data_IF_544083169967
#
_entry.id   IF_544083169967
#
_cell.length_a   1.000
_cell.length_b   1.000
_cell.length_c   1.000
_cell.angle_alpha   90.00
_cell.angle_beta   90.00
_cell.angle_gamma   90.00
#
_symmetry.space_group_name_H-M   'P 1'
#
loop_
_entity.id
_entity.type
_entity.pdbx_description
1 polymer ?
#
# COMPACT_ATOMS: atom_id res chain seq x y z
N UNK A 1 2.28 -10.10 -33.90
CA UNK A 1 1.05 -9.24 -33.72
C UNK A 1 1.53 -8.73 -32.47
N UNK A 2 0.73 -7.08 -32.58
CA UNK A 2 1.01 -6.42 -30.96
C UNK A 2 -0.35 -7.03 -30.43
N UNK A 3 0.19 -7.44 -28.99
CA UNK A 3 -1.32 -7.32 -28.45
C UNK A 3 -2.29 -6.07 -28.04
N UNK A 4 -3.26 -6.18 -27.28
CA UNK A 4 -4.06 -5.19 -27.00
C UNK A 4 -3.94 -5.37 -25.19
N UNK A 5 -3.84 -3.86 -24.17
CA UNK A 5 -3.77 -4.37 -23.38
C UNK A 5 -5.37 -5.00 -22.95
N UNK A 6 -6.18 -5.29 -22.52
CA UNK A 6 -7.25 -5.91 -22.38
C UNK A 6 -6.68 -7.43 -22.51
N UNK A 7 -6.46 -7.99 -24.15
CA UNK A 7 -5.92 -9.06 -24.22
C UNK A 7 -4.37 -9.69 -22.95
N UNK A 8 -3.52 -8.79 -23.14
CA UNK A 8 -2.27 -9.15 -22.08
C UNK A 8 -3.14 -9.42 -20.45
N UNK A 9 -3.85 -8.43 -20.15
CA UNK A 9 -4.31 -8.47 -18.98
C UNK A 9 -5.14 -9.74 -18.76
N UNK A 10 -6.35 -9.97 -19.34
CA UNK A 10 -7.24 -10.92 -19.10
C UNK A 10 -6.31 -12.47 -19.20
N UNK A 11 -5.45 -12.57 -20.37
CA UNK A 11 -4.80 -13.72 -20.42
C UNK A 11 -3.66 -13.88 -19.04
N UNK A 12 -3.37 -12.66 -18.58
CA UNK A 12 -2.68 -12.92 -17.04
C UNK A 12 -3.58 -13.33 -16.02
N UNK A 13 -4.32 -12.53 -16.27
CA UNK A 13 -5.72 -12.91 -14.54
C UNK A 13 -5.81 -14.41 -14.54
N UNK A 14 -6.03 -14.88 -16.12
CA UNK A 14 -6.92 -16.39 -15.98
C UNK A 14 -5.55 -17.21 -15.86
N UNK A 15 -4.24 -16.95 -16.25
CA UNK A 15 -2.68 -17.98 -15.50
C UNK A 15 -3.05 -17.75 -14.50
N UNK A 16 -3.15 -16.74 -13.33
CA UNK A 16 -2.69 -16.80 -12.58
C UNK A 16 -4.02 -17.72 -11.56
N UNK A 17 -5.29 -17.48 -12.31
CA UNK A 17 -6.49 -18.10 -11.59
C UNK A 17 -6.51 -20.08 -11.87
N UNK A 18 -5.61 -20.50 -13.18
CA UNK A 18 -5.33 -21.40 -13.23
C UNK A 18 -4.45 -22.23 -12.38
N UNK A 19 -3.50 -21.01 -11.98
CA UNK A 19 -2.99 -21.49 -10.60
C UNK A 19 -3.30 -21.87 -9.24
N UNK A 20 -4.31 -21.37 -9.06
CA UNK A 20 -5.36 -21.46 -8.02
C UNK A 20 -4.92 -19.76 -7.00
N UNK A 21 -4.56 -18.52 -7.68
CA UNK A 21 -4.10 -17.23 -7.17
C UNK A 21 -5.26 -16.32 -7.58
N UNK A 22 -5.18 -15.18 -6.95
CA UNK A 22 -6.66 -14.18 -6.96
C UNK A 22 -5.83 -13.89 -8.42
N UNK A 23 -6.96 -13.83 -9.55
CA UNK A 23 -6.34 -13.40 -11.31
C UNK A 23 -6.88 -11.56 -10.87
N UNK A 24 -7.18 -11.50 -10.00
CA UNK A 24 -7.00 -9.47 -9.88
C UNK A 24 -5.80 -9.04 -9.49
N UNK A 25 -5.22 -9.78 -9.01
CA UNK A 25 -3.85 -9.04 -8.47
C UNK A 25 -2.77 -8.55 -9.32
N UNK A 26 -2.63 -9.34 -10.44
CA UNK A 26 -1.66 -8.68 -11.71
C UNK A 26 -2.96 -7.48 -12.16
N UNK A 27 -3.75 -7.45 -12.62
CA UNK A 27 -4.54 -6.32 -12.88
C UNK A 27 -4.41 -4.78 -12.16
N UNK A 28 -4.54 -5.00 -10.64
CA UNK A 28 -4.05 -4.13 -10.02
C UNK A 28 -2.65 -3.65 -9.88
N UNK A 29 -1.78 -4.51 -9.48
CA UNK A 29 -0.52 -3.95 -10.03
C UNK A 29 -0.34 -3.17 -11.50
N UNK A 30 -0.81 -3.65 -12.12
CA UNK A 30 -0.73 -3.07 -13.74
C UNK A 30 -1.35 -1.60 -13.62
N UNK A 31 -2.57 -1.57 -13.02
CA UNK A 31 -3.12 -0.17 -12.83
C UNK A 31 -1.73 0.96 -12.01
N UNK A 32 -2.31 0.47 -11.21
CA UNK A 32 -1.57 0.97 -9.78
C UNK A 32 -0.37 1.54 -10.60
N UNK A 33 0.91 0.41 -11.08
CA UNK A 33 1.88 1.34 -11.76
C UNK A 33 1.76 2.28 -13.01
N UNK A 34 0.72 2.03 -13.34
CA UNK A 34 0.20 3.10 -14.77
C UNK A 34 -0.37 4.02 -14.25
N UNK A 35 -0.41 4.50 -13.04
CA UNK A 35 -1.81 5.44 -12.37
C UNK A 35 -2.79 5.43 -13.07
N UNK A 36 -3.62 4.30 -13.48
CA UNK A 36 -4.98 4.75 -14.07
C UNK A 36 -6.04 3.98 -13.39
N UNK A 37 -7.01 4.56 -13.06
CA UNK A 37 -8.32 4.57 -12.42
C UNK A 37 -9.18 4.29 -13.75
N UNK A 38 -10.29 4.12 -13.49
CA UNK A 38 -11.09 2.72 -14.28
C UNK A 38 -11.07 3.36 -15.49
N UNK A 39 -11.54 5.02 -15.12
CA UNK A 39 -11.70 5.91 -16.71
C UNK A 39 -10.72 5.82 -17.52
N UNK A 40 -9.27 5.68 -17.21
CA UNK A 40 -7.97 5.60 -17.70
C UNK A 40 -8.33 4.14 -18.38
N UNK A 41 -8.11 3.35 -17.72
CA UNK A 41 -8.16 1.95 -18.57
C UNK A 41 -9.42 1.70 -19.04
N UNK A 42 -10.63 1.83 -19.08
CA UNK A 42 -11.76 2.08 -20.34
C UNK A 42 -11.37 2.49 -21.63
N UNK A 43 -10.49 3.35 -21.46
CA UNK A 43 -10.12 4.68 -22.76
C UNK A 43 -8.58 4.07 -23.57
N UNK A 44 -7.88 3.20 -22.70
CA UNK A 44 -6.99 2.32 -22.88
C UNK A 44 -7.05 1.43 -23.67
N UNK A 45 -7.77 0.56 -23.09
CA UNK A 45 -7.86 -0.92 -22.59
C UNK A 45 -7.34 -1.82 -24.55
N UNK A 46 -7.82 -1.00 -25.30
CA UNK A 46 -8.30 -1.52 -26.71
C UNK A 46 -7.01 -0.77 -27.31
N UNK A 47 -5.43 -0.16 -26.86
CA UNK A 47 -4.68 0.03 -27.12
C UNK A 47 -3.55 -0.96 -27.53
N UNK A 48 -2.60 -1.03 -28.18
CA UNK A 48 -1.87 -1.82 -27.98
C UNK A 48 -0.83 -1.73 -26.87
N UNK A 49 -0.27 -2.73 -26.42
CA UNK A 49 0.65 -2.82 -25.19
C UNK A 49 1.84 -2.79 -26.07
N UNK A 50 2.81 -1.65 -25.40
CA UNK A 50 4.56 -1.68 -25.80
C UNK A 50 4.79 -2.87 -25.18
N UNK A 51 6.09 -3.59 -25.88
CA UNK A 51 6.83 -4.51 -25.92
C UNK A 51 7.56 -4.77 -24.06
N UNK A 52 7.81 -3.18 -23.16
CA UNK A 52 8.83 -3.28 -22.62
C UNK A 52 7.59 -3.24 -21.49
N UNK A 53 6.39 -2.77 -21.77
CA UNK A 53 5.17 -2.44 -20.44
C UNK A 53 4.71 -4.41 -20.63
N UNK A 54 4.79 -5.24 -21.47
CA UNK A 54 4.34 -6.83 -21.82
C UNK A 54 5.30 -7.59 -20.92
N UNK A 55 6.66 -7.11 -20.87
CA UNK A 55 8.19 -7.99 -19.94
C UNK A 55 7.94 -7.53 -19.03
N UNK A 56 7.55 -6.42 -18.47
CA UNK A 56 7.17 -5.97 -16.98
C UNK A 56 6.32 -6.77 -15.95
N UNK A 57 5.17 -6.39 -17.18
CA UNK A 57 4.01 -7.53 -16.51
C UNK A 57 4.08 -8.91 -16.25
N UNK A 58 5.17 -9.50 -17.32
CA UNK A 58 5.48 -11.03 -17.11
C UNK A 58 5.92 -10.96 -15.91
N UNK A 59 7.16 -9.87 -15.99
CA UNK A 59 7.96 -10.23 -14.37
C UNK A 59 7.17 -10.32 -13.17
N UNK A 60 6.29 -8.91 -13.11
CA UNK A 60 5.19 -8.81 -12.02
C UNK A 60 4.51 -10.28 -11.83
N UNK A 61 4.06 -11.12 -13.00
CA UNK A 61 3.43 -12.23 -13.03
C UNK A 61 3.97 -13.18 -12.32
N UNK A 62 5.43 -13.43 -12.39
CA UNK A 62 6.31 -14.51 -11.95
C UNK A 62 6.48 -14.15 -10.58
N UNK A 63 6.34 -12.68 -9.76
CA UNK A 63 6.25 -12.74 -8.61
C UNK A 63 4.94 -13.21 -8.17
N UNK A 64 3.81 -12.85 -8.51
CA UNK A 64 2.88 -13.03 -8.00
C UNK A 64 2.46 -14.66 -7.68
N UNK A 65 3.11 -15.03 -8.90
CA UNK A 65 3.06 -16.71 -8.70
C UNK A 65 3.71 -17.56 -7.47
N UNK A 66 4.86 -17.11 -7.07
CA UNK A 66 5.03 -17.20 -5.55
C UNK A 66 4.47 -16.56 -4.42
N UNK A 67 3.69 -16.35 -4.24
CA UNK A 67 2.81 -15.71 -3.34
C UNK A 67 3.19 -14.16 -3.17
N UNK A 68 4.13 -13.67 -3.49
CA UNK A 68 4.44 -12.46 -3.39
C UNK A 68 3.68 -11.44 -3.35
N UNK A 69 3.27 -10.72 -2.41
CA UNK A 69 2.42 -9.42 -2.48
C UNK A 69 2.41 -8.67 -3.42
N UNK A 70 1.04 -8.66 -4.26
CA UNK A 70 1.20 -7.15 -4.82
C UNK A 70 1.62 -5.80 -3.99
N UNK A 71 1.08 -5.72 -2.97
CA UNK A 71 1.38 -4.27 -2.77
C UNK A 71 3.12 -4.10 -2.21
N UNK A 72 3.90 -5.36 -2.07
CA UNK A 72 5.19 -5.31 -2.00
C UNK A 72 5.88 -4.86 -3.39
N UNK A 73 5.03 -5.74 -4.71
CA UNK A 73 5.64 -5.18 -5.57
C UNK A 73 5.48 -4.03 -5.85
N UNK A 74 4.34 -3.29 -5.54
CA UNK A 74 3.86 -1.82 -5.75
C UNK A 74 5.06 -0.91 -4.65
N UNK A 75 5.85 -1.21 -3.84
CA UNK A 75 6.08 -1.12 -2.81
C UNK A 75 5.40 -0.01 -1.83
N UNK A 76 4.31 -0.05 -2.11
CA UNK A 76 3.14 1.00 -1.37
C UNK A 76 2.00 -0.03 -1.07
N UNK A 77 0.96 0.45 0.09
CA UNK A 77 -0.56 0.51 0.48
C UNK A 77 -1.09 1.46 0.81
N UNK A 78 -2.36 1.70 0.73
CA UNK A 78 -3.54 2.72 1.19
C UNK A 78 -3.89 2.00 2.79
N UNK A 79 -3.84 2.79 3.55
CA UNK A 79 -4.35 3.01 4.61
C UNK A 79 -5.30 3.95 5.21
N UNK A 80 -6.34 4.49 5.75
CA UNK A 80 -6.71 5.69 6.40
C UNK A 80 -7.19 6.47 5.43
N UNK A 81 -6.71 6.47 3.95
CA UNK A 81 -7.16 7.24 2.74
C UNK A 81 -5.50 7.83 2.88
N UNK A 82 -4.21 7.41 3.37
CA UNK A 82 -3.01 7.74 2.84
C UNK A 82 -2.07 6.18 2.16
N UNK A 83 -1.50 6.72 1.71
CA UNK A 83 -0.51 6.24 1.05
C UNK A 83 0.72 5.75 1.56
N UNK A 84 1.28 4.45 2.29
CA UNK A 84 2.46 3.90 2.90
C UNK A 84 3.36 3.62 2.07
N UNK A 85 4.70 3.68 1.88
CA UNK A 85 5.51 2.82 1.68
C UNK A 85 5.37 1.53 2.44
N UNK A 86 5.32 0.37 1.87
CA UNK A 86 5.67 -1.05 2.29
C UNK A 86 6.98 -1.80 1.97
N UNK A 87 7.44 -2.44 3.09
CA UNK A 87 8.15 -3.55 1.76
C UNK A 87 8.24 -4.98 2.81
N UNK A 88 9.21 -5.74 2.65
CA UNK A 88 8.65 -7.43 3.13
C UNK A 88 9.11 -7.26 4.33
N UNK A 89 9.71 -5.88 5.20
CA UNK A 89 10.19 -5.94 7.06
C UNK A 89 9.12 -4.99 7.38
N UNK A 90 7.86 -4.86 6.57
CA UNK A 90 6.98 -4.45 7.71
C UNK A 90 5.34 -5.42 7.20
N UNK A 91 4.69 -5.49 7.93
CA UNK A 91 3.44 -5.92 7.58
C UNK A 91 2.50 -5.10 6.84
N UNK A 92 2.14 -5.73 5.52
CA UNK A 92 0.77 -4.75 4.84
C UNK A 92 -0.35 -4.20 5.84
N UNK A 93 -0.20 -2.93 6.17
CA UNK A 93 -1.43 -2.63 7.03
C UNK A 93 -2.92 -3.02 5.89
N UNK A 94 -3.84 -3.63 7.38
CA UNK A 94 -4.93 -4.24 6.94
C UNK A 94 -5.87 -3.24 6.86
N UNK A 95 -7.30 -3.02 5.97
CA UNK A 95 -8.41 -2.46 6.37
C UNK A 95 -9.45 -2.37 7.54
N UNK A 96 -9.45 -3.62 7.99
CA UNK A 96 -9.74 -4.03 9.26
C UNK A 96 -9.40 -2.79 10.53
N UNK A 97 -7.93 -2.47 10.23
CA UNK A 97 -7.52 -1.82 11.67
C UNK A 97 -7.90 -0.46 11.51
N UNK A 98 -8.29 0.51 10.29
CA UNK A 98 -8.54 1.25 10.33
C UNK A 98 -10.02 1.70 11.22
N UNK A 99 -10.80 0.81 11.61
CA UNK A 99 -11.29 1.13 12.87
C UNK A 99 -10.83 0.94 13.86
N UNK A 100 -9.71 0.72 14.12
CA UNK A 100 -8.91 1.05 15.15
C UNK A 100 -8.89 2.24 15.25
N UNK A 101 -8.21 3.01 14.61
CA UNK A 101 -7.77 4.56 14.59
C UNK A 101 -9.21 4.99 14.72
N UNK A 102 -10.12 5.08 14.11
CA UNK A 102 -11.59 5.62 13.74
C UNK A 102 -12.10 5.18 15.84
N UNK A 103 -11.75 4.27 16.38
CA UNK A 103 -12.19 4.15 17.79
C UNK A 103 -11.36 5.04 18.53
N UNK A 104 -10.19 5.34 18.18
CA UNK A 104 -9.17 5.83 19.14
C UNK A 104 -9.28 7.31 18.91
N UNK A 105 -10.50 7.97 17.66
CA UNK A 105 -10.49 9.40 17.71
C UNK A 105 -11.43 9.54 17.75
N UNK A 106 -12.92 8.71 17.69
CA UNK A 106 -13.99 9.13 18.60
C UNK A 106 -14.20 8.79 20.00
N UNK A 107 -13.12 7.86 20.84
CA UNK A 107 -13.50 7.99 22.27
C UNK A 107 -12.58 9.08 23.18
N UNK A 108 -11.55 9.57 22.11
CA UNK A 108 -11.05 10.76 22.17
C UNK A 108 -11.04 12.00 21.92
N UNK A 109 -12.00 13.33 22.23
CA UNK A 109 -12.26 14.02 20.93
C UNK A 109 -10.87 14.67 21.66
N UNK A 110 -10.74 16.34 20.68
CA UNK A 110 -9.63 17.21 20.91
C UNK A 110 -8.47 17.48 22.16
N UNK A 111 -8.59 16.56 23.07
CA UNK A 111 -8.08 17.07 24.28
C UNK A 111 -6.54 16.42 24.23
N UNK A 112 -5.39 17.06 24.09
CA UNK A 112 -4.04 16.76 23.77
C UNK A 112 -3.73 15.50 24.18
N UNK A 113 -3.37 14.81 23.87
CA UNK A 113 -2.95 13.09 24.57
C UNK A 113 -1.50 12.74 24.38
N UNK A 114 -0.75 11.88 25.05
CA UNK A 114 0.43 11.04 24.65
C UNK A 114 -0.08 9.51 24.65
N UNK A 115 0.14 9.18 22.97
CA UNK A 115 -0.44 7.88 22.30
C UNK A 115 0.85 6.73 22.58
N UNK A 116 1.05 5.58 22.46
CA UNK A 116 2.28 5.32 22.12
C UNK A 116 1.10 3.90 21.30
N UNK A 117 1.81 3.72 20.02
CA UNK A 117 1.90 2.33 19.12
C UNK A 117 2.89 1.20 19.28
N UNK A 118 2.52 0.42 19.92
CA UNK A 118 3.67 -0.66 20.27
C UNK A 118 3.21 -1.66 18.68
N UNK A 119 4.93 -1.98 18.05
CA UNK A 119 4.50 -2.62 17.06
C UNK A 119 4.07 -1.94 15.98
N UNK A 120 4.95 -0.84 15.64
CA UNK A 120 4.20 0.01 14.96
C UNK A 120 4.23 -0.11 13.21
N UNK A 121 5.54 -1.29 13.06
CA UNK A 121 5.28 -1.51 11.87
C UNK A 121 5.67 -0.94 10.59
N UNK A 122 4.56 -0.20 9.63
CA UNK A 122 4.75 0.51 8.86
C UNK A 122 4.24 2.18 9.21
N UNK A 123 4.06 2.62 10.74
CA UNK A 123 3.43 3.68 11.26
C UNK A 123 1.99 3.98 10.94
N UNK A 124 1.46 2.57 10.09
CA UNK A 124 0.46 3.11 9.71
C UNK A 124 -0.96 4.02 10.90
N UNK A 125 -1.04 2.95 12.20
CA UNK A 125 -1.41 3.66 12.94
C UNK A 125 -1.45 4.86 13.49
N UNK A 126 0.09 4.97 14.23
CA UNK A 126 0.62 6.01 14.48
C UNK A 126 0.54 7.47 13.86
N UNK A 127 1.08 7.02 12.73
CA UNK A 127 1.10 7.63 11.26
C UNK A 127 -0.84 8.73 10.99
N UNK A 128 -0.89 8.36 11.15
CA UNK A 128 -3.04 8.58 10.95
C UNK A 128 -3.67 9.27 12.28
N UNK A 129 -3.09 8.99 13.26
CA UNK A 129 -3.45 9.40 14.37
C UNK A 129 -3.19 10.78 14.58
N UNK A 130 -1.59 10.66 14.47
CA UNK A 130 -0.92 12.15 14.41
C UNK A 130 -1.47 13.04 13.20
N UNK A 131 -1.60 12.39 11.82
CA UNK A 131 -2.21 13.21 11.34
C UNK A 131 -3.72 13.87 11.44
N UNK A 132 -4.79 12.96 12.23
CA UNK A 132 -5.95 13.41 12.34
C UNK A 132 -5.85 14.34 14.13
N UNK A 133 -5.07 14.22 14.57
CA UNK A 133 -5.13 15.09 15.63
C UNK A 133 -3.31 15.53 15.86
N UNK A 134 -2.98 16.64 15.12
CA UNK A 134 -2.02 17.51 15.05
C UNK A 134 -1.35 17.53 16.68
N UNK A 135 -2.14 17.66 17.81
CA UNK A 135 -1.76 18.49 19.14
C UNK A 135 -1.57 17.38 19.85
N UNK A 136 -1.69 15.99 19.15
CA UNK A 136 -1.15 14.53 19.79
C UNK A 136 0.09 14.57 19.79
N UNK A 137 0.70 13.90 21.11
CA UNK A 137 2.13 13.66 21.07
C UNK A 137 1.69 11.98 20.98
N UNK A 138 2.35 11.44 19.57
CA UNK A 138 2.18 10.19 18.75
C UNK A 138 3.92 9.47 19.19
N UNK A 139 3.87 8.54 19.73
CA UNK A 139 5.07 7.78 20.11
C UNK A 139 5.17 6.65 19.45
N UNK A 140 5.66 5.70 17.93
CA UNK A 140 5.77 4.96 17.71
C UNK A 140 7.32 3.83 18.23
N UNK A 141 6.53 2.73 18.22
CA UNK A 141 7.51 1.85 18.96
C UNK A 141 7.53 0.28 18.08
N UNK A 142 8.88 -0.54 17.87
CA UNK A 142 8.71 -1.56 17.30
C UNK A 142 10.13 -1.78 17.70
N UNK A 143 10.28 -3.30 17.46
CA UNK A 143 11.40 -4.28 18.34
C UNK A 143 12.74 -4.70 16.82
N UNK A 144 11.64 -4.04 15.48
CA UNK A 144 12.64 -3.96 14.21
C UNK A 144 12.78 -3.19 13.75
N UNK A 145 14.46 -2.61 13.59
CA UNK A 145 14.96 -1.51 13.41
C UNK A 145 14.41 -1.10 11.65
N UNK A 146 14.14 -2.14 10.89
CA UNK A 146 14.19 -2.42 9.49
C UNK A 146 12.97 -1.56 9.76
N UNK A 147 12.10 -2.06 10.09
CA UNK A 147 10.15 -1.63 10.51
C UNK A 147 10.51 -0.32 10.62
N UNK A 148 10.94 0.64 12.29
CA UNK A 148 11.16 1.48 12.34
C UNK A 148 11.78 2.53 11.42
N UNK A 149 12.64 1.98 10.40
CA UNK A 149 13.54 2.58 8.93
C UNK A 149 11.98 3.30 7.97
N UNK A 150 11.36 2.15 7.90
CA UNK A 150 10.09 2.30 6.92
C UNK A 150 9.12 3.17 7.77
N UNK A 151 8.65 3.47 9.19
CA UNK A 151 7.54 4.02 9.61
C UNK A 151 8.49 5.54 9.76
N UNK A 152 9.46 5.97 9.84
CA UNK A 152 10.13 6.98 9.65
C UNK A 152 10.54 7.44 8.02
N UNK A 153 10.52 6.74 7.25
CA UNK A 153 9.64 6.91 5.85
C UNK A 153 8.90 7.49 5.57
N UNK A 154 7.73 6.56 6.26
CA UNK A 154 6.11 7.66 5.85
C UNK A 154 6.22 8.47 6.78
N UNK A 155 6.32 8.52 8.23
CA UNK A 155 6.12 9.61 8.54
C UNK A 155 6.53 10.86 7.93
N UNK A 156 8.11 11.11 7.35
CA UNK A 156 8.52 11.93 6.43
C UNK A 156 7.55 12.44 5.67
N UNK A 157 7.07 11.57 4.46
CA UNK A 157 7.04 11.46 3.05
C UNK A 157 5.04 12.14 3.64
N UNK A 158 4.42 12.23 4.74
CA UNK A 158 3.24 12.49 4.96
C UNK A 158 3.14 13.76 5.71
N UNK A 159 4.27 14.39 5.98
CA UNK A 159 4.26 15.08 6.90
C UNK A 159 3.98 15.30 8.43
N UNK A 160 3.73 13.74 8.86
CA UNK A 160 3.69 13.46 10.22
C UNK A 160 5.05 13.54 11.38
N UNK A 161 5.91 13.96 10.85
CA UNK A 161 7.30 13.89 11.47
C UNK A 161 7.87 15.14 11.79
N UNK A 162 7.25 15.43 13.01
CA UNK A 162 7.59 16.76 13.85
C UNK A 162 7.87 16.37 15.31
N UNK A 163 8.68 17.53 15.77
CA UNK A 163 9.78 17.25 17.14
C UNK A 163 8.50 16.56 18.40
N UNK A 164 7.48 16.63 17.78
CA UNK A 164 6.27 15.68 19.30
C UNK A 164 5.67 14.10 18.91
N UNK A 165 6.39 13.78 17.49
CA UNK A 165 6.46 12.45 17.32
C UNK A 165 7.71 11.68 17.42
N UNK A 166 7.95 10.83 18.05
CA UNK A 166 8.88 10.24 17.93
C UNK A 166 8.75 8.49 17.43
N UNK A 167 9.29 8.46 16.21
CA UNK A 167 9.32 7.07 15.15
C UNK A 167 10.74 6.46 15.91
#
# INVERSE_FOLDING_TARGET
MAKRYFEVLNWASSFLEAQGKEGYAIRYVFLERKGWDKTQWLLHMQEEMPKEEEEQLKTDLAQLLTDYPAQYLLGQAEFYGHSFIVNEHTLIPRPETEELVERCLKANPDTPLTVVDVGTGTGAIAISLKLARPNWRVIAIDLSEKALTVAKQNAQALGAGDRKSVV
#
